data_IF_958678704650
#
_entry.id   IF_958678704650
#
_cell.length_a   1.000
_cell.length_b   1.000
_cell.length_c   1.000
_cell.angle_alpha   90.00
_cell.angle_beta   90.00
_cell.angle_gamma   90.00
#
_symmetry.space_group_name_H-M   'P 1'
#
loop_
_entity.id
_entity.type
_entity.pdbx_description
1 polymer ?
#
# COMPACT_ATOMS: atom_id res chain seq x y z
N UNK A 1 -12.39 -10.36 18.45
CA UNK A 1 -13.02 -8.70 18.95
C UNK A 1 -11.61 -8.05 18.89
N UNK A 2 -10.60 -8.61 19.65
CA UNK A 2 -9.47 -8.15 20.24
C UNK A 2 -8.46 -7.67 18.72
N UNK A 3 -8.29 -8.80 18.30
CA UNK A 3 -7.74 -9.49 16.66
C UNK A 3 -8.54 -8.48 16.29
N UNK A 4 -9.49 -7.87 15.80
CA UNK A 4 -10.01 -7.56 14.67
C UNK A 4 -9.41 -5.57 15.09
N UNK A 5 -9.92 -5.52 16.13
CA UNK A 5 -9.79 -3.71 16.77
C UNK A 5 -8.03 -3.67 16.37
N UNK A 6 -6.86 -4.47 16.70
CA UNK A 6 -6.00 -4.68 16.26
C UNK A 6 -5.42 -4.23 14.98
N UNK A 7 -6.09 -5.28 14.52
CA UNK A 7 -5.85 -4.85 12.66
C UNK A 7 -6.28 -3.55 12.48
N UNK A 8 -7.87 -3.19 13.22
CA UNK A 8 -7.68 -1.78 12.55
C UNK A 8 -7.21 -0.07 13.09
N UNK A 9 -6.55 -0.55 14.18
CA UNK A 9 -5.49 0.12 14.99
C UNK A 9 -4.49 0.58 14.37
N UNK A 10 -4.01 -0.61 13.48
CA UNK A 10 -2.79 -0.38 12.74
C UNK A 10 -3.17 -0.17 11.59
N UNK A 11 -4.45 0.08 10.46
CA UNK A 11 -4.64 0.56 9.43
C UNK A 11 -4.87 2.17 9.97
N UNK A 12 -5.42 2.60 11.10
CA UNK A 12 -5.31 4.15 11.29
C UNK A 12 -4.00 4.30 11.61
N UNK A 13 -3.32 3.85 12.11
CA UNK A 13 -1.70 3.93 12.03
C UNK A 13 -1.22 4.36 11.32
N UNK A 14 -1.44 3.56 10.04
CA UNK A 14 -0.94 3.84 8.98
C UNK A 14 -1.07 4.88 8.38
N UNK A 15 -2.86 5.31 7.96
CA UNK A 15 -3.08 6.33 7.59
C UNK A 15 -2.79 7.72 8.12
N UNK A 16 -2.62 7.42 9.53
CA UNK A 16 -1.92 8.92 10.06
C UNK A 16 -0.48 9.37 9.55
N UNK A 17 0.20 8.47 9.56
CA UNK A 17 1.50 8.24 9.62
C UNK A 17 1.75 9.25 7.94
N UNK A 18 0.82 8.38 7.32
CA UNK A 18 0.74 9.07 5.81
C UNK A 18 0.31 10.50 5.32
N UNK A 19 -0.36 10.94 6.47
CA UNK A 19 -1.33 11.98 6.03
C UNK A 19 -0.06 12.58 6.80
N UNK A 20 0.68 12.73 7.76
CA UNK A 20 1.44 13.62 8.25
C UNK A 20 3.09 13.49 7.25
N UNK A 21 3.33 12.25 6.57
CA UNK A 21 3.94 12.73 5.49
C UNK A 21 3.92 13.40 4.40
N UNK A 22 2.84 13.49 3.89
CA UNK A 22 1.68 14.09 2.46
C UNK A 22 1.88 15.79 3.13
N UNK A 23 2.23 15.74 4.27
CA UNK A 23 2.14 17.40 4.82
C UNK A 23 3.30 18.19 4.12
N UNK A 24 4.34 17.76 4.24
CA UNK A 24 5.52 17.79 3.79
C UNK A 24 5.52 18.32 2.33
N UNK A 25 6.56 19.05 2.33
CA UNK A 25 6.60 19.37 1.02
C UNK A 25 7.85 19.31 0.48
N UNK A 26 8.92 19.11 1.19
CA UNK A 26 10.27 18.64 0.36
C UNK A 26 10.27 17.75 -0.43
N UNK A 27 11.12 17.85 -1.26
CA UNK A 27 11.40 16.71 -2.37
C UNK A 27 12.09 15.26 -1.95
N UNK A 28 12.04 15.80 -0.52
CA UNK A 28 12.55 14.20 0.16
C UNK A 28 11.43 13.21 0.26
N UNK A 29 10.08 13.63 0.25
CA UNK A 29 8.72 12.92 0.87
C UNK A 29 8.95 11.78 0.26
N UNK A 30 9.22 11.49 -0.77
CA UNK A 30 9.46 10.23 -1.83
C UNK A 30 10.01 9.29 -0.81
N UNK A 31 11.26 9.62 -0.52
CA UNK A 31 11.88 8.72 -0.21
C UNK A 31 11.60 8.63 1.44
N UNK A 32 10.83 9.31 1.96
CA UNK A 32 10.39 9.28 3.11
C UNK A 32 9.36 7.98 3.45
N UNK A 33 8.43 8.41 2.26
CA UNK A 33 7.00 7.67 2.11
C UNK A 33 7.30 6.02 2.04
N UNK A 34 8.58 5.60 1.45
CA UNK A 34 8.74 4.76 1.05
C UNK A 34 9.11 3.87 2.24
N UNK A 35 10.28 4.29 3.30
CA UNK A 35 10.91 4.10 4.18
C UNK A 35 9.52 3.51 5.71
N UNK A 36 8.59 4.83 5.17
CA UNK A 36 8.02 4.84 6.80
C UNK A 36 6.96 3.86 6.34
N UNK A 37 6.40 3.19 5.01
CA UNK A 37 5.55 2.14 4.92
C UNK A 37 6.13 0.99 5.31
N UNK A 38 7.42 0.89 4.63
CA UNK A 38 8.43 -0.57 4.87
C UNK A 38 8.17 -1.10 6.62
N UNK A 39 8.31 0.10 7.41
CA UNK A 39 8.54 0.11 8.65
C UNK A 39 7.29 0.10 9.33
N UNK A 40 6.43 0.29 8.58
CA UNK A 40 5.05 -0.05 9.49
C UNK A 40 4.33 -1.43 9.15
N UNK A 41 3.98 -1.37 7.79
CA UNK A 41 3.89 -3.39 7.37
C UNK A 41 5.41 -4.43 7.55
N UNK A 42 6.22 -4.16 8.12
CA UNK A 42 6.94 -5.30 8.17
C UNK A 42 6.85 -6.01 9.59
N UNK A 43 6.61 -7.41 9.17
CA UNK A 43 6.20 -8.54 9.89
C UNK A 43 4.75 -8.26 10.22
N UNK A 44 3.65 -7.80 8.82
CA UNK A 44 2.21 -8.50 8.60
C UNK A 44 2.22 -9.82 8.12
N UNK A 45 0.70 -10.24 8.71
CA UNK A 45 0.82 -11.41 7.86
C UNK A 45 0.37 -11.14 6.32
N UNK A 46 0.06 -11.93 5.68
CA UNK A 46 -0.68 -11.89 4.30
C UNK A 46 -2.23 -11.45 4.20
N UNK A 47 -2.75 -11.73 5.11
CA UNK A 47 -4.21 -11.33 5.81
C UNK A 47 -4.12 -10.45 6.29
N UNK A 48 -3.11 -9.50 6.78
CA UNK A 48 -3.10 -7.78 7.27
C UNK A 48 -2.70 -6.80 5.92
N UNK A 49 -2.19 -7.76 5.24
CA UNK A 49 -1.88 -6.68 4.13
C UNK A 49 -2.73 -7.12 3.10
N UNK A 50 -3.73 -7.91 3.31
CA UNK A 50 -4.69 -7.60 2.30
C UNK A 50 -5.54 -6.99 2.44
N UNK A 51 -6.34 -6.82 4.15
CA UNK A 51 -7.09 -6.37 5.00
C UNK A 51 -6.38 -4.36 4.82
N UNK A 52 -5.21 -4.48 4.81
CA UNK A 52 -5.09 -2.82 4.30
C UNK A 52 -5.06 -2.55 2.83
N UNK A 53 -4.96 -2.91 1.99
CA UNK A 53 -4.93 -3.34 0.57
C UNK A 53 -6.67 -2.49 -0.05
N UNK A 54 -7.48 -3.54 0.94
CA UNK A 54 -9.02 -3.57 0.87
C UNK A 54 -9.28 -2.51 1.21
N UNK A 55 -8.96 -1.70 2.53
CA UNK A 55 -9.18 -0.76 2.99
C UNK A 55 -9.16 0.49 2.61
N UNK A 56 -7.75 0.43 1.80
CA UNK A 56 -7.60 1.96 1.13
C UNK A 56 -8.19 1.94 -0.27
N UNK A 57 -8.20 0.69 -0.97
CA UNK A 57 -9.19 0.92 -1.79
C UNK A 57 -10.38 1.39 -1.46
N UNK A 58 -11.20 1.29 -0.59
CA UNK A 58 -12.43 1.34 -0.39
C UNK A 58 -12.77 2.79 -0.09
N UNK A 59 -11.85 3.03 0.69
CA UNK A 59 -11.40 4.53 1.21
C UNK A 59 -11.61 5.30 0.20
N UNK A 60 -10.94 5.01 -1.11
CA UNK A 60 -10.86 5.97 -2.36
C UNK A 60 -9.82 7.42 -2.34
N UNK A 61 -9.45 7.48 -1.22
CA UNK A 61 -8.64 8.58 -0.81
C UNK A 61 -7.13 8.53 -1.61
N UNK A 62 -7.03 9.64 -2.31
CA UNK A 62 -5.93 10.24 -3.46
C UNK A 62 -4.73 9.81 -2.35
N UNK A 63 -4.55 10.21 -1.13
CA UNK A 63 -3.33 10.32 -0.59
C UNK A 63 -2.69 8.69 -0.21
N UNK A 64 -3.90 8.14 -0.41
CA UNK A 64 -3.15 6.93 -0.17
C UNK A 64 -2.49 6.12 -0.99
N UNK A 65 -3.01 6.34 -2.32
CA UNK A 65 -2.18 5.89 -3.66
C UNK A 65 -0.87 5.51 -3.61
N UNK A 66 0.39 6.20 -2.93
CA UNK A 66 1.58 6.29 -3.04
C UNK A 66 2.10 4.95 -1.55
N UNK A 67 0.95 4.44 -0.86
CA UNK A 67 1.26 3.64 -0.16
C UNK A 67 0.87 2.49 -1.05
N UNK A 68 -0.05 2.22 -1.69
CA UNK A 68 -0.37 0.98 -2.50
C UNK A 68 1.00 1.23 -3.86
N UNK A 69 1.18 2.22 -3.85
CA UNK A 69 2.33 1.66 -5.21
C UNK A 69 3.90 1.08 -4.64
N UNK A 70 4.15 1.38 -3.28
CA UNK A 70 5.03 0.88 -2.58
C UNK A 70 4.68 -0.51 -2.43
N UNK A 71 3.17 -1.06 -2.22
CA UNK A 71 3.06 -2.50 -1.81
C UNK A 71 3.51 -3.31 -3.67
N UNK A 72 3.35 -2.43 -4.76
CA UNK A 72 3.43 -2.85 -5.93
C UNK A 72 4.92 -2.89 -6.39
N UNK A 73 5.23 -1.62 -6.10
CA UNK A 73 7.17 -1.88 -5.87
C UNK A 73 7.55 -3.40 -5.68
N UNK A 74 7.06 -3.50 -4.22
CA UNK A 74 7.68 -4.32 -3.39
C UNK A 74 7.15 -6.03 -4.78
N UNK A 75 5.97 -5.85 -4.49
CA UNK A 75 5.21 -7.21 -5.24
C UNK A 75 6.32 -7.72 -6.97
N UNK A 76 6.57 -6.12 -7.47
CA UNK A 76 6.86 -6.27 -8.76
C UNK A 76 7.94 -6.86 -9.02
N UNK A 77 9.27 -6.01 -7.38
CA UNK A 77 10.22 -6.88 -7.95
C UNK A 77 10.88 -8.41 -7.37
N UNK A 78 10.00 -9.08 -6.61
CA UNK A 78 10.14 -10.55 -6.57
C UNK A 78 9.13 -11.25 -7.62
N UNK A 79 8.02 -10.65 -8.31
CA UNK A 79 7.73 -11.37 -9.16
C UNK A 79 8.17 -11.77 -10.15
N UNK A 80 7.71 -13.21 -10.32
CA UNK A 80 8.71 -14.11 -12.00
C UNK A 80 8.21 -13.06 -13.15
N UNK A 81 8.56 -13.28 -14.21
CA UNK A 81 8.14 -12.68 -15.70
C UNK A 81 6.82 -13.18 -15.82
N UNK A 82 6.61 -14.44 -15.55
CA UNK A 82 5.14 -15.16 -15.55
C UNK A 82 4.06 -14.37 -14.86
N UNK A 83 4.44 -13.61 -14.11
CA UNK A 83 3.64 -13.40 -12.91
C UNK A 83 3.08 -11.43 -13.20
N UNK A 84 4.99 -10.93 -13.54
CA UNK A 84 4.04 -9.88 -13.96
C UNK A 84 3.17 -9.96 -15.40
N UNK A 85 3.71 -10.84 -16.39
CA UNK A 85 3.33 -10.92 -17.41
C UNK A 85 1.41 -10.90 -17.67
N UNK A 86 0.76 -11.47 -16.46
CA UNK A 86 -0.46 -11.79 -16.25
C UNK A 86 -0.91 -10.94 -15.52
N UNK A 87 0.04 -10.09 -14.50
CA UNK A 87 -0.54 -8.63 -14.26
C UNK A 87 -0.87 -7.92 -15.17
N UNK A 88 0.06 -7.39 -15.95
CA UNK A 88 0.04 -6.32 -16.99
C UNK A 88 -1.10 -6.67 -18.05
N UNK A 89 -1.57 -7.83 -18.28
CA UNK A 89 -2.12 -8.15 -18.82
C UNK A 89 -3.91 -7.79 -18.46
N UNK A 90 -3.53 -8.29 -17.12
CA UNK A 90 -5.10 -7.99 -16.30
C UNK A 90 -5.09 -6.43 -16.51
N UNK A 91 -3.98 -5.21 -16.06
CA UNK A 91 -4.50 -4.22 -15.98
C UNK A 91 -4.63 -3.53 -17.65
N UNK A 92 -4.35 -4.47 -18.38
CA UNK A 92 -4.39 -3.78 -20.29
C UNK A 92 -6.55 -4.01 -19.92
N UNK A 93 -6.47 -5.17 -19.68
CA UNK A 93 -8.33 -5.23 -19.88
C UNK A 93 -8.89 -4.45 -18.96
N UNK A 94 -8.59 -3.90 -17.52
CA UNK A 94 -9.38 -3.08 -16.92
C UNK A 94 -9.64 -1.70 -17.34
N UNK A 95 -8.21 -1.24 -18.41
CA UNK A 95 -8.49 0.07 -18.53
C UNK A 95 -8.55 0.18 -20.02
N UNK A 96 -9.04 -0.81 -20.81
CA UNK A 96 -9.84 -0.65 -22.07
C UNK A 96 -10.71 0.29 -21.92
N UNK A 97 -10.56 1.37 -23.03
CA UNK A 97 -11.73 2.20 -23.20
C UNK A 97 -12.87 1.68 -24.21
#
# INVERSE_FOLDING_TARGET
IIIFKFAHYKFVFFILIFTILTKERSGKMNFQIRQAITSNVTGDSSEEFENTINDAIARGEEHLLPGLGVFLEAWWKDASENERNAFTAKLEKHFVS
#
